data_IF_227813341555
#
_entry.id   IF_227813341555
#
_cell.length_a   1.000
_cell.length_b   1.000
_cell.length_c   1.000
_cell.angle_alpha   90.00
_cell.angle_beta   90.00
_cell.angle_gamma   90.00
#
_symmetry.space_group_name_H-M   'P 1'
#
loop_
_entity.id
_entity.type
_entity.pdbx_description
1 polymer ?
#
# COMPACT_ATOMS: atom_id res chain seq x y z
N UNK A 1 13.95 16.94 -11.26
CA UNK A 1 13.42 16.44 -11.84
C UNK A 1 13.94 16.44 -13.85
N UNK A 2 14.24 17.14 -14.35
CA UNK A 2 14.87 16.96 -16.06
C UNK A 2 15.96 15.78 -16.04
N UNK A 3 17.13 15.98 -15.23
CA UNK A 3 17.96 14.76 -15.62
C UNK A 3 17.64 13.27 -14.99
N UNK A 4 16.31 13.37 -13.80
CA UNK A 4 15.99 11.82 -13.28
C UNK A 4 15.05 11.31 -14.30
N UNK A 5 14.78 12.12 -15.11
CA UNK A 5 13.95 11.89 -16.38
C UNK A 5 14.14 11.11 -17.40
N UNK A 6 15.50 12.16 -17.94
CA UNK A 6 16.89 11.65 -19.07
C UNK A 6 17.43 10.12 -18.72
N UNK A 7 17.54 10.47 -17.32
CA UNK A 7 18.28 8.96 -16.71
C UNK A 7 17.28 7.89 -17.03
N UNK A 8 15.95 7.69 -16.60
CA UNK A 8 15.40 7.16 -16.59
C UNK A 8 14.34 6.97 -18.11
N UNK A 9 14.82 7.49 -19.00
CA UNK A 9 14.80 7.61 -20.36
C UNK A 9 15.67 6.52 -20.78
N UNK A 10 16.97 6.76 -20.70
CA UNK A 10 18.07 6.19 -21.05
C UNK A 10 17.70 4.57 -20.42
N UNK A 11 17.72 4.47 -19.21
CA UNK A 11 17.00 2.74 -18.94
C UNK A 11 16.18 2.01 -19.33
N UNK A 12 15.02 3.07 -19.94
CA UNK A 12 13.98 2.64 -20.31
C UNK A 12 14.41 1.72 -21.83
N UNK A 13 15.31 2.81 -22.81
CA UNK A 13 15.92 2.28 -24.00
C UNK A 13 16.89 1.22 -23.53
N UNK A 14 17.88 0.87 -22.77
CA UNK A 14 18.47 -0.13 -22.30
C UNK A 14 17.63 -1.56 -22.15
N UNK A 15 16.57 -1.18 -20.93
CA UNK A 15 15.80 -2.44 -20.99
C UNK A 15 15.07 -3.05 -22.48
N UNK A 16 14.64 -1.89 -23.19
CA UNK A 16 13.80 -2.20 -24.29
C UNK A 16 14.75 -2.73 -25.19
N UNK A 17 16.26 -2.33 -25.64
CA UNK A 17 17.25 -3.36 -26.44
C UNK A 17 17.29 -4.29 -25.54
N UNK A 18 17.16 -4.80 -24.57
CA UNK A 18 17.20 -6.50 -24.04
C UNK A 18 16.29 -7.17 -24.26
N UNK A 19 14.99 -6.85 -24.18
CA UNK A 19 13.67 -7.22 -24.84
C UNK A 19 13.85 -7.73 -26.49
N UNK A 20 14.65 -6.68 -27.21
CA UNK A 20 14.06 -6.67 -28.62
C UNK A 20 15.34 -7.74 -29.16
N UNK A 21 16.79 -7.82 -27.86
CA UNK A 21 17.33 -9.05 -28.41
C UNK A 21 17.04 -10.28 -27.54
N UNK A 22 16.04 -10.49 -27.07
CA UNK A 22 15.74 -11.56 -26.37
C UNK A 22 14.74 -12.35 -27.84
N UNK A 23 13.89 -11.40 -28.66
CA UNK A 23 13.25 -11.68 -30.00
C UNK A 23 14.41 -12.58 -31.05
N UNK A 24 15.40 -12.40 -31.28
CA UNK A 24 16.20 -13.40 -32.20
C UNK A 24 16.26 -15.13 -31.89
N UNK A 25 16.89 -14.29 -29.92
CA UNK A 25 17.55 -16.09 -29.54
C UNK A 25 15.86 -17.01 -29.70
N UNK A 26 14.46 -16.43 -29.10
CA UNK A 26 13.48 -17.11 -29.69
C UNK A 26 12.93 -17.76 -31.22
N UNK A 27 13.38 -16.68 -31.95
CA UNK A 27 13.38 -16.59 -33.88
C UNK A 27 14.62 -18.22 -34.21
N UNK A 28 15.60 -17.99 -33.45
CA UNK A 28 16.26 -18.82 -33.57
C UNK A 28 16.12 -20.49 -33.33
N UNK A 29 15.66 -20.25 -31.47
CA UNK A 29 15.14 -21.77 -31.35
C UNK A 29 13.76 -22.43 -32.15
N UNK A 30 12.91 -21.49 -33.05
CA UNK A 30 11.91 -21.85 -33.63
C UNK A 30 12.75 -22.82 -34.98
N UNK A 31 13.44 -21.72 -35.73
CA UNK A 31 13.86 -22.42 -36.62
C UNK A 31 14.76 -23.68 -36.57
N UNK A 32 15.79 -23.46 -35.15
CA UNK A 32 15.85 -25.01 -34.86
C UNK A 32 15.26 -25.97 -34.72
N UNK A 33 13.90 -26.06 -34.40
CA UNK A 33 13.19 -26.80 -33.86
C UNK A 33 12.75 -27.75 -35.10
N UNK A 34 12.68 -27.32 -36.22
CA UNK A 34 12.74 -27.76 -37.76
C UNK A 34 14.13 -29.17 -38.09
N UNK A 35 15.04 -28.43 -37.41
CA UNK A 35 16.63 -29.06 -37.97
C UNK A 35 17.20 -29.81 -37.05
N UNK A 36 17.08 -29.36 -35.69
CA UNK A 36 17.86 -30.28 -34.30
C UNK A 36 17.38 -30.00 -32.97
N UNK A 37 16.18 -31.44 -32.56
CA UNK A 37 16.23 -31.54 -31.09
C UNK A 37 16.80 -30.77 -30.01
N UNK A 38 17.93 -31.22 -30.22
CA UNK A 38 18.94 -30.89 -29.25
C UNK A 38 19.40 -29.63 -29.23
N UNK A 39 19.66 -28.39 -29.97
CA UNK A 39 20.02 -27.37 -30.48
C UNK A 39 18.86 -26.38 -30.26
N UNK A 40 17.64 -27.06 -30.36
CA UNK A 40 16.03 -26.19 -29.87
C UNK A 40 16.39 -26.61 -28.32
N UNK A 41 16.40 -27.54 -27.58
CA UNK A 41 16.22 -27.18 -26.29
C UNK A 41 17.35 -26.49 -25.35
N UNK A 42 18.71 -26.09 -26.26
CA UNK A 42 19.75 -25.02 -25.67
C UNK A 42 19.46 -24.34 -25.50
N UNK A 43 18.70 -23.41 -26.91
CA UNK A 43 18.56 -22.51 -26.89
C UNK A 43 17.47 -22.34 -26.25
N UNK A 44 16.29 -22.44 -26.28
CA UNK A 44 15.21 -22.47 -24.77
C UNK A 44 15.46 -22.58 -23.58
N UNK A 45 16.08 -23.42 -22.71
CA UNK A 45 17.08 -22.80 -21.64
C UNK A 45 18.11 -21.95 -22.00
N UNK A 46 18.87 -20.93 -22.38
CA UNK A 46 19.63 -20.39 -22.37
C UNK A 46 18.16 -18.89 -22.95
N UNK A 47 17.16 -18.66 -23.46
CA UNK A 47 16.37 -18.08 -23.71
C UNK A 47 15.81 -17.87 -22.07
N UNK A 48 15.60 -19.06 -21.59
CA UNK A 48 14.78 -19.07 -19.94
C UNK A 48 16.01 -18.33 -18.85
N UNK A 49 16.72 -19.04 -19.00
CA UNK A 49 18.23 -18.31 -18.29
C UNK A 49 18.46 -16.66 -18.56
N UNK A 50 18.36 -16.32 -19.71
CA UNK A 50 17.99 -14.85 -19.74
C UNK A 50 17.29 -13.77 -19.44
N UNK A 51 15.73 -14.42 -19.85
CA UNK A 51 14.74 -13.70 -18.67
C UNK A 51 14.76 -13.63 -17.19
N UNK A 52 15.27 -15.02 -17.09
CA UNK A 52 15.15 -14.79 -15.31
C UNK A 52 16.60 -14.33 -14.89
N UNK A 53 17.29 -14.45 -15.16
CA UNK A 53 18.31 -13.63 -14.49
C UNK A 53 18.57 -12.51 -15.21
N UNK A 54 18.52 -11.81 -16.41
CA UNK A 54 19.13 -11.05 -17.22
C UNK A 54 17.88 -9.70 -16.84
N UNK A 55 16.62 -10.43 -17.65
CA UNK A 55 15.72 -9.51 -17.98
C UNK A 55 14.88 -8.65 -17.25
N UNK A 56 14.46 -10.29 -16.26
CA UNK A 56 13.71 -9.65 -15.02
C UNK A 56 14.01 -8.98 -13.79
N UNK A 57 15.84 -8.91 -14.16
CA UNK A 57 16.70 -8.21 -12.93
C UNK A 57 16.74 -6.77 -13.52
N UNK A 58 16.51 -6.20 -14.36
CA UNK A 58 16.55 -5.35 -15.08
C UNK A 58 15.31 -4.67 -15.41
N UNK A 59 14.18 -5.33 -15.59
CA UNK A 59 13.05 -5.04 -15.43
C UNK A 59 12.99 -4.73 -13.89
N UNK A 60 12.81 -5.46 -12.82
CA UNK A 60 12.59 -5.50 -11.63
C UNK A 60 13.58 -3.19 -10.76
N UNK A 61 14.58 -3.36 -11.43
CA UNK A 61 15.77 -2.46 -11.34
C UNK A 61 15.20 -1.21 -11.49
N UNK A 62 14.26 -1.11 -12.86
CA UNK A 62 13.92 0.30 -13.90
C UNK A 62 12.52 0.38 -13.22
N UNK A 63 11.65 -0.38 -12.70
CA UNK A 63 10.40 -0.49 -11.88
C UNK A 63 10.67 0.49 -10.19
N UNK A 64 11.55 0.02 -9.70
CA UNK A 64 12.35 0.31 -8.76
C UNK A 64 12.49 2.30 -8.83
N UNK A 65 13.06 2.36 -9.66
CA UNK A 65 13.84 3.65 -9.81
C UNK A 65 12.45 4.36 -9.99
N UNK A 66 11.80 3.96 -10.89
CA UNK A 66 10.52 4.68 -11.70
C UNK A 66 9.52 5.30 -10.44
N UNK A 67 9.33 4.13 -9.65
CA UNK A 67 8.22 4.31 -8.34
C UNK A 67 9.33 5.04 -7.60
N UNK A 68 10.66 5.13 -7.10
CA UNK A 68 11.03 5.85 -6.52
C UNK A 68 10.96 7.43 -6.55
N UNK A 69 10.90 7.29 -7.79
CA UNK A 69 11.72 9.02 -8.88
C UNK A 69 10.22 9.37 -8.67
N UNK A 70 9.24 8.77 -8.18
CA UNK A 70 7.83 9.36 -8.42
C UNK A 70 7.15 9.41 -7.21
N UNK A 71 7.68 8.78 -6.24
CA UNK A 71 7.73 9.00 -4.57
C UNK A 71 7.98 10.40 -4.07
N UNK A 72 9.67 10.26 -4.38
CA UNK A 72 10.41 11.53 -4.12
C UNK A 72 9.93 12.46 -4.73
N UNK A 73 9.23 13.00 -5.92
CA UNK A 73 8.54 14.05 -6.69
C UNK A 73 7.19 14.27 -6.03
N UNK A 74 6.83 13.56 -5.61
CA UNK A 74 4.85 14.06 -4.98
C UNK A 74 4.88 13.28 -3.15
N UNK A 75 4.90 12.37 -2.82
CA UNK A 75 4.58 12.02 -1.51
C UNK A 75 5.89 12.52 -0.78
N UNK A 76 7.17 12.41 -0.85
CA UNK A 76 8.07 12.71 -0.70
C UNK A 76 7.86 14.50 -0.54
N UNK A 77 7.61 14.76 -1.43
CA UNK A 77 7.14 16.05 -1.03
C UNK A 77 6.91 16.63 -0.60
N UNK A 78 5.45 16.18 -0.61
CA UNK A 78 4.51 16.65 -0.03
C UNK A 78 4.81 16.33 1.51
N UNK A 79 5.52 15.48 1.67
CA UNK A 79 5.38 14.86 3.60
C UNK A 79 6.79 15.61 3.98
N UNK A 80 7.82 16.60 3.26
CA UNK A 80 9.36 17.16 3.37
C UNK A 80 10.40 15.92 4.32
N UNK A 81 9.59 14.54 3.69
CA UNK A 81 10.21 13.40 3.49
C UNK A 81 11.58 13.07 3.03
N UNK A 82 12.68 12.30 3.57
CA UNK A 82 13.34 11.40 2.82
C UNK A 82 12.91 10.43 2.12
N UNK A 83 13.48 9.75 0.51
CA UNK A 83 13.43 8.83 -0.08
C UNK A 83 12.77 7.66 0.48
N UNK A 84 11.45 7.26 -0.25
CA UNK A 84 11.57 5.91 0.78
C UNK A 84 11.95 4.19 1.05
N UNK A 85 11.80 3.89 1.90
CA UNK A 85 12.53 3.11 2.32
C UNK A 85 11.55 1.37 1.58
N UNK A 86 12.67 1.22 0.72
CA UNK A 86 11.79 -0.11 -0.40
C UNK A 86 11.66 -1.29 0.46
N UNK A 87 12.08 -1.69 1.68
CA UNK A 87 11.82 -2.61 2.32
C UNK A 87 11.80 -2.04 4.17
N UNK A 88 10.47 -2.33 3.78
CA UNK A 88 9.98 -1.90 6.06
C UNK A 88 9.10 -0.80 5.55
N UNK A 89 8.23 -0.21 6.56
CA UNK A 89 7.51 0.93 7.06
C UNK A 89 7.90 2.00 7.57
N UNK A 90 8.67 2.14 7.39
CA UNK A 90 9.68 3.48 8.18
C UNK A 90 9.28 3.60 9.40
N UNK A 91 8.58 3.88 9.97
CA UNK A 91 8.22 3.94 11.54
C UNK A 91 7.21 3.09 11.95
N UNK A 92 6.34 2.75 11.17
CA UNK A 92 5.34 1.68 11.12
C UNK A 92 6.10 0.43 11.18
N UNK A 93 6.03 -0.34 12.30
CA UNK A 93 6.17 -1.78 12.84
C UNK A 93 4.95 -2.58 12.96
N UNK A 94 5.55 -4.33 12.87
CA UNK A 94 4.00 -4.72 12.93
C UNK A 94 3.21 -4.72 14.26
N UNK A 95 4.32 -4.48 15.54
CA UNK A 95 4.18 -4.00 16.54
C UNK A 95 2.87 -2.69 16.57
N UNK A 96 3.64 -1.70 16.03
CA UNK A 96 2.66 -0.45 15.79
C UNK A 96 1.27 -0.98 15.41
N UNK A 97 1.20 -1.60 14.09
CA UNK A 97 -0.01 -2.64 13.67
C UNK A 97 -0.98 -2.96 14.16
N UNK A 98 -0.14 -3.77 14.87
CA UNK A 98 -1.38 -4.92 16.24
C UNK A 98 -1.81 -3.65 17.08
N UNK A 99 -0.92 -2.89 17.59
CA UNK A 99 -1.74 -1.96 18.65
C UNK A 99 -2.97 -0.86 18.04
N UNK A 100 -2.64 -0.70 17.15
CA UNK A 100 -3.66 0.24 16.73
C UNK A 100 -5.33 -0.61 16.52
N UNK A 101 -5.15 -2.05 16.60
CA UNK A 101 -5.97 -2.95 16.72
C UNK A 101 -7.26 -2.63 15.28
N UNK A 102 -6.56 -2.06 14.15
CA UNK A 102 -7.62 -1.49 13.19
C UNK A 102 -7.70 -2.73 11.91
N UNK A 103 -6.40 -3.50 11.90
CA UNK A 103 -6.67 -4.73 10.88
C UNK A 103 -5.86 -5.76 11.43
N UNK A 104 -6.86 -6.68 11.18
CA UNK A 104 -6.38 -8.27 11.62
C UNK A 104 -5.27 -8.95 10.35
N UNK A 105 -4.18 -9.81 11.07
CA UNK A 105 -3.16 -10.36 10.53
C UNK A 105 -2.65 -11.71 11.33
N UNK A 106 -2.34 -12.96 10.39
CA UNK A 106 -2.02 -14.00 11.50
C UNK A 106 -0.58 -13.91 11.90
N UNK A 107 -0.22 -14.15 13.30
CA UNK A 107 1.04 -13.30 14.13
C UNK A 107 1.81 -14.45 13.37
N UNK A 108 1.72 -15.12 12.18
CA UNK A 108 3.12 -16.20 11.54
C UNK A 108 4.02 -14.90 10.65
N UNK A 109 4.88 -15.68 10.45
CA UNK A 109 6.44 -14.87 9.53
C UNK A 109 5.66 -14.31 8.15
N UNK A 110 5.82 -13.61 7.73
CA UNK A 110 5.01 -13.01 6.57
C UNK A 110 3.94 -12.55 6.31
N UNK A 111 2.70 -12.64 7.26
CA UNK A 111 1.61 -12.12 7.57
C UNK A 111 1.20 -11.00 7.61
N UNK A 112 2.56 -10.13 7.73
CA UNK A 112 2.33 -8.41 7.61
C UNK A 112 3.64 -7.85 7.24
N UNK A 113 3.83 -7.68 6.15
CA UNK A 113 4.02 -7.29 4.82
C UNK A 113 4.32 -6.03 4.96
N UNK A 114 5.48 -5.18 5.43
CA UNK A 114 5.47 -3.45 5.34
C UNK A 114 6.33 -3.13 4.30
N UNK A 115 6.41 -2.03 3.30
CA UNK A 115 7.11 -1.71 1.85
C UNK A 115 6.97 -0.52 1.31
N UNK A 116 8.25 0.57 0.97
CA UNK A 116 8.09 1.44 0.70
C UNK A 116 7.40 2.70 1.43
N UNK A 117 8.39 2.60 2.81
CA UNK A 117 8.32 3.43 4.08
C UNK A 117 8.48 5.01 3.80
N UNK A 118 7.70 5.65 4.18
CA UNK A 118 7.80 7.00 3.96
C UNK A 118 7.64 7.67 5.02
N UNK A 119 8.65 8.72 6.30
CA UNK A 119 8.72 9.27 7.43
C UNK A 119 8.50 10.62 6.97
N UNK A 120 7.86 11.77 7.68
CA UNK A 120 8.04 12.66 7.40
C UNK A 120 6.92 13.68 8.11
N UNK A 121 6.66 15.43 7.81
CA UNK A 121 5.52 15.12 8.43
C UNK A 121 4.38 15.98 7.23
N UNK A 122 3.16 16.04 8.14
CA UNK A 122 2.25 16.42 7.38
C UNK A 122 1.09 17.34 8.15
N UNK A 123 0.88 18.66 7.55
CA UNK A 123 0.30 20.11 8.51
C UNK A 123 1.12 20.05 9.58
N UNK A 124 2.33 19.71 9.77
CA UNK A 124 3.34 20.24 10.72
C UNK A 124 3.12 18.93 11.92
N UNK A 125 2.17 17.50 11.38
CA UNK A 125 2.08 16.39 12.11
C UNK A 125 3.20 15.39 11.96
N UNK A 126 4.29 14.61 13.19
CA UNK A 126 4.53 13.49 12.39
C UNK A 126 3.67 12.38 11.81
N UNK A 127 4.18 11.86 10.54
CA UNK A 127 3.52 11.04 10.24
C UNK A 127 4.57 10.16 9.23
N UNK A 128 3.95 8.69 9.23
CA UNK A 128 4.85 8.24 8.53
C UNK A 128 3.60 6.95 7.70
N UNK A 129 4.14 6.57 6.38
CA UNK A 129 3.25 6.29 5.44
C UNK A 129 3.65 4.70 4.97
N UNK A 130 3.10 3.56 4.63
CA UNK A 130 3.85 2.37 3.90
C UNK A 130 2.63 1.70 3.03
N UNK A 131 3.09 1.04 2.17
CA UNK A 131 2.11 -0.13 1.31
C UNK A 131 2.21 -1.17 2.71
N UNK A 132 0.96 -1.67 2.88
CA UNK A 132 0.77 -2.75 3.77
C UNK A 132 0.12 -3.67 2.96
N UNK A 133 0.12 -5.09 4.03
CA UNK A 133 -0.11 -6.44 3.18
C UNK A 133 -0.22 -7.28 4.36
N UNK A 134 -1.85 -7.66 4.72
CA UNK A 134 -2.19 -8.71 5.70
C UNK A 134 -2.54 -9.85 5.77
N UNK A 135 -1.91 -10.95 5.79
CA UNK A 135 -1.87 -12.19 5.41
C UNK A 135 -3.07 -12.69 6.51
N UNK A 136 -4.27 -13.54 6.47
CA UNK A 136 -5.41 -13.77 7.91
C UNK A 136 -5.23 -15.18 7.59
N UNK A 137 -6.06 -16.26 8.12
CA UNK A 137 -6.83 -17.17 8.15
C UNK A 137 -8.19 -17.05 8.47
N UNK A 138 -8.90 -17.18 7.84
CA UNK A 138 -10.30 -17.49 8.17
C UNK A 138 -10.70 -19.12 7.72
N UNK A 139 -11.83 -19.40 8.32
CA UNK A 139 -13.24 -20.79 8.40
C UNK A 139 -13.89 -19.79 7.10
N UNK A 140 -13.64 -20.86 5.97
CA UNK A 140 -15.11 -20.35 5.06
C UNK A 140 -16.47 -21.14 5.91
N UNK A 141 -18.01 -21.03 6.03
CA UNK A 141 -19.17 -20.87 6.91
C UNK A 141 -19.50 -22.19 6.27
N UNK A 142 -19.52 -22.13 4.70
CA UNK A 142 -20.31 -23.48 4.43
C UNK A 142 -19.82 -24.36 4.47
N UNK A 143 -18.62 -24.75 4.63
CA UNK A 143 -17.62 -26.16 4.24
C UNK A 143 -16.67 -26.06 5.47
N UNK A 144 -16.54 -25.21 6.74
CA UNK A 144 -15.07 -25.16 7.74
C UNK A 144 -13.85 -25.20 7.14
N UNK A 145 -13.58 -24.94 5.52
CA UNK A 145 -12.29 -25.30 4.84
C UNK A 145 -11.56 -24.03 5.63
N UNK A 146 -10.12 -24.11 5.93
CA UNK A 146 -8.99 -22.82 6.31
C UNK A 146 -8.99 -22.28 4.42
N UNK A 147 -9.03 -20.93 4.63
CA UNK A 147 -8.50 -20.59 3.52
C UNK A 147 -7.77 -19.20 3.92
N UNK A 148 -6.84 -18.56 2.92
CA UNK A 148 -5.71 -17.15 3.38
C UNK A 148 -6.55 -16.41 2.74
N UNK A 149 -6.51 -14.89 3.21
CA UNK A 149 -7.04 -13.80 2.22
C UNK A 149 -5.95 -12.77 2.68
N UNK A 150 -5.64 -11.82 1.36
CA UNK A 150 -4.85 -10.96 1.87
C UNK A 150 -5.87 -9.56 1.75
N UNK A 151 -5.35 -8.92 3.28
CA UNK A 151 -5.84 -7.23 2.92
C UNK A 151 -4.50 -6.38 2.56
N UNK A 152 -4.61 -6.11 1.05
CA UNK A 152 -3.75 -4.88 0.84
C UNK A 152 -4.00 -3.54 0.63
N UNK A 153 -3.42 -2.36 0.83
CA UNK A 153 -3.54 -1.02 1.39
C UNK A 153 -2.79 0.03 1.39
N UNK A 154 -2.73 0.84 1.84
CA UNK A 154 -1.51 2.24 2.52
C UNK A 154 -2.34 2.19 3.86
N UNK A 155 -1.43 2.07 4.74
CA UNK A 155 -1.26 2.44 5.60
C UNK A 155 -0.63 3.98 6.17
N UNK A 156 -1.14 4.51 7.14
CA UNK A 156 -0.57 6.28 7.50
C UNK A 156 -1.01 6.15 8.80
N UNK A 157 0.03 6.39 9.70
CA UNK A 157 0.15 6.06 10.77
C UNK A 157 0.35 8.14 10.86
N UNK A 158 -0.43 8.87 11.98
CA UNK A 158 0.15 10.38 12.25
C UNK A 158 0.01 10.54 13.84
N UNK A 159 1.18 11.54 14.40
CA UNK A 159 1.01 11.26 15.69
C UNK A 159 0.23 13.01 15.77
N UNK A 160 -1.00 13.31 16.36
CA UNK A 160 -1.48 14.09 16.62
C UNK A 160 -0.39 14.78 17.86
N UNK A 161 -0.52 16.62 17.93
CA UNK A 161 -0.16 17.20 18.58
C UNK A 161 -0.48 17.27 20.38
N UNK A 162 -1.07 16.41 20.81
CA UNK A 162 -1.32 16.38 22.00
C UNK A 162 -2.94 14.87 22.07
N UNK A 163 -2.50 14.51 23.20
CA UNK A 163 -3.78 13.46 23.44
C UNK A 163 -5.26 13.91 23.61
N UNK A 164 -6.15 13.09 23.04
CA UNK A 164 -7.38 13.56 22.91
C UNK A 164 -8.37 12.75 23.95
N UNK A 165 -7.61 11.80 24.55
CA UNK A 165 -8.12 10.80 25.54
C UNK A 165 -9.11 9.82 25.03
N UNK A 166 -8.74 9.76 23.58
CA UNK A 166 -9.93 8.72 22.77
C UNK A 166 -9.25 8.09 22.27
N UNK A 167 -10.08 6.60 22.60
CA UNK A 167 -9.92 5.11 21.82
C UNK A 167 -10.67 4.27 21.15
N UNK A 168 -10.56 4.48 19.55
CA UNK A 168 -11.98 4.26 18.55
C UNK A 168 -11.52 3.83 17.69
N UNK A 169 -12.16 3.08 16.86
CA UNK A 169 -11.93 2.02 15.74
C UNK A 169 -13.52 2.68 14.85
N UNK A 170 -13.13 3.39 13.62
CA UNK A 170 -14.09 3.80 12.34
C UNK A 170 -13.89 2.81 11.41
N UNK A 171 -14.61 1.90 11.27
CA UNK A 171 -14.51 1.26 9.68
C UNK A 171 -15.49 1.54 8.73
N UNK A 172 -15.46 1.76 7.55
CA UNK A 172 -16.17 1.66 6.01
C UNK A 172 -16.61 -0.15 6.09
N UNK A 173 -17.58 -0.49 6.06
CA UNK A 173 -18.12 -1.64 6.47
C UNK A 173 -16.92 -2.94 5.56
N UNK A 174 -16.84 -2.37 3.96
CA UNK A 174 -16.45 -3.13 3.18
C UNK A 174 -14.56 -3.12 3.30
N UNK A 175 -14.22 -2.31 4.29
CA UNK A 175 -12.54 -2.10 4.57
C UNK A 175 -12.11 -3.52 4.79
N UNK A 176 -12.69 -4.16 5.78
CA UNK A 176 -12.59 -5.65 6.24
C UNK A 176 -14.02 -6.86 5.55
N UNK A 177 -13.39 -7.69 4.81
CA UNK A 177 -15.10 -8.71 4.72
C UNK A 177 -15.37 -9.01 6.02
N UNK A 178 -16.88 -8.99 6.25
CA UNK A 178 -17.78 -8.72 6.80
C UNK A 178 -17.22 -10.14 8.54
N UNK A 179 -17.22 -11.46 7.93
CA UNK A 179 -16.51 -12.47 8.88
C UNK A 179 -15.79 -12.42 9.86
N UNK A 180 -14.52 -11.46 8.90
CA UNK A 180 -13.29 -11.67 9.31
C UNK A 180 -13.49 -10.27 10.31
N UNK A 181 -13.99 -9.33 10.07
CA UNK A 181 -14.12 -8.10 10.81
C UNK A 181 -14.74 -8.61 12.50
N UNK A 182 -15.76 -9.00 12.19
CA UNK A 182 -16.71 -9.51 13.88
C UNK A 182 -16.14 -10.10 14.21
N UNK A 183 -15.17 -12.02 13.91
CA UNK A 183 -14.37 -12.78 14.23
C UNK A 183 -13.02 -11.83 15.09
N UNK A 184 -12.25 -11.05 14.41
CA UNK A 184 -11.77 -10.14 14.89
C UNK A 184 -11.96 -9.26 16.24
N UNK A 185 -12.91 -8.59 16.07
CA UNK A 185 -13.43 -7.59 16.74
C UNK A 185 -14.14 -8.39 18.05
N UNK A 186 -14.79 -9.15 17.40
CA UNK A 186 -15.48 -10.11 19.43
C UNK A 186 -14.12 -10.57 19.71
N UNK A 187 -13.13 -11.27 19.24
CA UNK A 187 -11.69 -11.43 20.19
C UNK A 187 -11.18 -10.09 21.02
N UNK A 188 -11.64 -9.11 20.66
CA UNK A 188 -10.98 -7.57 21.34
C UNK A 188 -11.66 -7.29 22.45
N UNK A 189 -11.28 -8.31 23.66
CA UNK A 189 -11.90 -7.62 25.45
C UNK A 189 -12.40 -5.96 25.69
N UNK A 190 -11.50 -5.27 25.14
CA UNK A 190 -11.11 -3.80 25.17
C UNK A 190 -11.74 -2.69 24.45
N UNK A 191 -12.63 -3.72 23.36
CA UNK A 191 -13.14 -2.74 22.04
C UNK A 191 -15.07 -3.36 22.11
N UNK A 192 -15.71 -2.21 22.67
CA UNK A 192 -17.30 -2.54 22.87
C UNK A 192 -17.36 -2.39 21.23
N UNK A 193 -18.50 -2.91 20.33
CA UNK A 193 -19.28 -2.67 19.14
C UNK A 193 -20.12 -1.47 19.65
N UNK A 194 -19.96 -0.48 19.13
CA UNK A 194 -21.01 0.89 19.71
C UNK A 194 -21.83 0.88 18.62
N UNK A 195 -22.15 0.23 17.22
CA UNK A 195 -23.15 0.38 16.28
C UNK A 195 -22.46 0.83 15.00
N UNK A 196 -23.70 1.81 14.62
CA UNK A 196 -23.45 2.53 12.96
C UNK A 196 -23.81 3.76 13.16
N UNK A 197 -22.20 4.68 12.65
CA UNK A 197 -22.63 6.28 12.63
C UNK A 197 -22.78 6.57 11.51
N UNK A 198 -23.77 7.81 11.15
CA UNK A 198 -24.34 7.83 9.85
C UNK A 198 -24.46 7.32 8.60
N UNK A 199 -25.06 6.11 9.21
CA UNK A 199 -25.95 4.75 8.45
C UNK A 199 -24.41 4.09 7.55
N UNK A 200 -23.57 4.38 7.77
CA UNK A 200 -21.94 4.13 7.33
C UNK A 200 -20.95 3.18 7.92
N UNK A 201 -20.98 4.19 9.22
CA UNK A 201 -19.64 3.64 9.23
C UNK A 201 -19.65 2.56 10.38
N UNK A 202 -19.03 1.62 10.51
CA UNK A 202 -18.92 0.26 12.08
C UNK A 202 -18.15 0.97 12.96
N UNK A 203 -18.79 0.90 14.03
CA UNK A 203 -17.95 1.67 15.03
C UNK A 203 -17.27 0.54 16.41
N UNK A 204 -16.33 0.88 17.05
CA UNK A 204 -15.93 0.34 17.93
C UNK A 204 -14.94 0.90 18.32
N UNK A 205 -15.81 1.12 20.12
CA UNK A 205 -14.82 2.27 21.46
C UNK A 205 -14.35 1.55 22.97
N UNK A 206 -13.46 2.31 22.98
CA UNK A 206 -13.02 1.83 24.13
C UNK A 206 -13.63 2.70 25.07
N UNK A 207 -12.91 3.77 24.67
CA UNK A 207 -12.48 5.72 25.11
C UNK A 207 -13.69 6.35 24.17
N UNK A 208 -14.03 7.68 24.51
CA UNK A 208 -14.45 8.86 23.57
C UNK A 208 -15.60 8.08 22.24
N UNK A 209 -15.95 9.27 22.06
CA UNK A 209 -16.39 9.12 20.16
C UNK A 209 -15.95 9.97 18.93
N UNK A 210 -16.26 9.54 17.73
CA UNK A 210 -15.78 10.35 16.98
C UNK A 210 -16.54 11.71 16.86
N UNK A 211 -16.39 12.75 16.61
CA UNK A 211 -16.92 14.14 17.13
C UNK A 211 -17.97 13.59 14.91
N UNK A 212 -18.95 14.72 15.52
CA UNK A 212 -19.98 14.89 14.11
C UNK A 212 -19.11 15.54 12.77
N UNK A 213 -18.28 16.49 13.16
CA UNK A 213 -17.08 16.68 12.34
C UNK A 213 -16.12 16.10 11.91
N UNK A 214 -15.60 14.94 12.63
CA UNK A 214 -14.92 14.36 12.07
C UNK A 214 -15.46 13.23 11.22
N UNK A 215 -16.62 13.06 11.72
CA UNK A 215 -17.77 12.15 11.06
C UNK A 215 -17.71 12.65 9.35
N UNK A 216 -18.33 13.85 9.02
CA UNK A 216 -17.94 14.85 7.96
C UNK A 216 -16.82 14.41 7.24
N UNK A 217 -15.74 14.48 7.72
CA UNK A 217 -14.16 14.94 6.90
C UNK A 217 -14.13 13.13 6.14
N UNK A 218 -13.91 12.31 7.20
CA UNK A 218 -14.56 10.74 7.11
C UNK A 218 -15.19 10.77 5.37
N UNK A 219 -16.30 10.98 6.08
CA UNK A 219 -17.61 11.33 4.61
C UNK A 219 -16.94 11.83 3.33
N UNK A 220 -16.27 12.66 3.21
CA UNK A 220 -16.05 13.40 1.96
C UNK A 220 -14.64 12.70 1.77
N UNK A 221 -13.50 11.87 2.59
CA UNK A 221 -12.73 11.24 1.89
C UNK A 221 -13.17 9.78 1.71
N UNK A 222 -13.95 9.04 2.02
CA UNK A 222 -15.31 7.95 1.30
C UNK A 222 -15.98 8.21 0.44
N UNK A 223 -16.44 9.32 0.32
CA UNK A 223 -16.68 10.00 -1.17
C UNK A 223 -16.05 9.82 -2.13
N UNK A 224 -14.64 10.07 -2.25
CA UNK A 224 -13.88 9.91 -2.98
C UNK A 224 -12.83 8.87 -2.99
N UNK A 225 -12.73 7.99 -1.78
CA UNK A 225 -12.30 6.68 -2.25
C UNK A 225 -12.91 5.34 -1.47
N UNK A 226 -14.31 5.15 -1.79
CA UNK A 226 -15.23 4.50 -1.28
C UNK A 226 -15.09 3.02 -1.23
N UNK A 227 -15.61 2.46 0.00
CA UNK A 227 -15.38 1.35 0.63
C UNK A 227 -14.23 0.50 1.10
N UNK A 228 -13.25 1.82 1.58
CA UNK A 228 -11.75 1.10 1.83
C UNK A 228 -11.42 1.65 3.01
N UNK A 229 -11.82 2.94 3.45
CA UNK A 229 -11.42 3.32 4.52
C UNK A 229 -11.53 2.79 6.03
N UNK A 230 -10.10 2.77 6.85
CA UNK A 230 -10.44 2.22 8.02
C UNK A 230 -9.33 3.65 8.96
N UNK A 231 -10.21 3.74 10.05
CA UNK A 231 -9.64 4.69 11.00
C UNK A 231 -9.41 4.12 12.60
N UNK A 232 -8.48 4.40 13.12
CA UNK A 232 -8.46 4.27 14.76
C UNK A 232 -7.46 5.46 15.04
N UNK A 233 -7.87 5.90 16.35
CA UNK A 233 -7.56 6.98 17.03
C UNK A 233 -7.17 6.41 18.49
N UNK A 234 -5.84 6.36 19.15
CA UNK A 234 -5.71 5.90 20.39
C UNK A 234 -5.17 6.51 20.81
N UNK A 235 -5.57 8.00 21.48
CA UNK A 235 -4.85 8.76 22.92
C UNK A 235 -4.40 9.69 21.63
N UNK A 236 -3.01 10.03 21.38
CA UNK A 236 -2.25 11.05 20.33
C UNK A 236 -2.30 10.57 18.78
N UNK A 237 -2.36 9.31 19.18
CA UNK A 237 -2.04 8.51 17.74
C UNK A 237 -3.25 8.08 16.64
N UNK A 238 -3.34 9.05 15.42
CA UNK A 238 -4.41 8.69 14.30
C UNK A 238 -3.56 7.37 13.36
N UNK A 239 -3.98 6.51 13.21
CA UNK A 239 -4.30 5.55 12.03
C UNK A 239 -5.52 5.67 11.22
N UNK A 240 -5.11 5.46 9.65
CA UNK A 240 -5.83 5.63 8.63
C UNK A 240 -5.54 4.33 7.90
N UNK A 241 -6.14 2.94 7.57
CA UNK A 241 -5.75 2.29 6.35
C UNK A 241 -6.95 2.17 5.52
N UNK A 242 -6.64 2.63 4.01
CA UNK A 242 -6.75 2.78 2.67
C UNK A 242 -6.93 1.68 1.57
N UNK A 243 -7.54 0.35 2.03
CA UNK A 243 -7.83 -0.54 1.02
C UNK A 243 -7.59 -0.17 -0.40
N UNK A 244 -6.79 -1.22 -1.08
CA UNK A 244 -6.64 -1.18 -2.17
C UNK A 244 -5.83 -0.31 -2.90
N UNK A 245 -5.03 0.86 -1.96
CA UNK A 245 -4.35 2.13 -2.18
C UNK A 245 -3.37 1.44 -2.41
N UNK A 246 -2.29 2.11 -3.38
CA UNK A 246 -0.69 1.74 -3.03
C UNK A 246 -0.05 3.01 -3.60
N UNK A 247 1.10 3.52 -2.89
CA UNK A 247 2.40 4.25 -2.96
C UNK A 247 2.56 3.83 -4.70
N UNK A 248 3.06 2.45 -4.76
CA UNK A 248 3.91 1.87 -5.49
C UNK A 248 2.55 1.55 -6.95
N UNK A 249 2.90 2.66 -7.67
CA UNK A 249 1.79 2.08 -8.61
C UNK A 249 2.04 1.04 -10.16
N UNK A 250 0.93 0.12 -10.32
CA UNK A 250 1.47 -0.97 -11.56
C UNK A 250 1.76 0.29 -12.69
N UNK A 251 3.26 0.24 -13.40
CA UNK A 251 3.44 1.53 -14.51
C UNK A 251 3.66 0.33 -16.04
N UNK A 252 3.15 0.87 -17.05
CA UNK A 252 3.13 -0.03 -18.08
C UNK A 252 4.53 -0.22 -18.56
N UNK A 253 5.00 -1.17 -18.88
CA UNK A 253 6.92 -1.35 -19.70
C UNK A 253 6.53 -0.88 -20.63
N UNK A 254 5.41 -1.06 -21.58
CA UNK A 254 5.38 -0.59 -22.65
C UNK A 254 5.54 0.96 -23.23
N UNK A 255 5.47 2.19 -22.25
CA UNK A 255 5.87 3.57 -23.10
C UNK A 255 7.28 4.03 -22.24
N UNK A 256 7.31 4.36 -22.74
CA UNK A 256 8.76 5.36 -21.78
C UNK A 256 7.89 6.07 -21.15
N UNK A 257 8.93 6.79 -19.47
CA UNK A 257 8.45 7.28 -18.82
C UNK A 257 8.03 8.88 -19.70
N UNK A 258 7.45 9.51 -18.84
CA UNK A 258 7.12 11.11 -18.98
C UNK A 258 7.13 11.66 -17.76
N UNK A 259 7.23 13.56 -17.84
CA UNK A 259 6.94 14.18 -16.51
C UNK A 259 5.76 13.48 -15.78
N UNK A 260 4.77 13.84 -16.66
CA UNK A 260 3.28 13.85 -16.17
C UNK A 260 3.43 12.11 -15.60
N UNK A 261 3.97 11.13 -15.50
CA UNK A 261 3.79 9.97 -14.52
C UNK A 261 4.65 9.96 -13.43
N UNK A 262 5.79 10.87 -13.65
CA UNK A 262 6.85 11.04 -12.27
C UNK A 262 6.08 12.05 -11.52
N UNK A 263 5.12 13.02 -11.86
CA UNK A 263 4.31 13.83 -11.15
C UNK A 263 2.74 13.74 -10.62
N UNK A 264 2.76 12.09 -11.08
CA UNK A 264 1.33 11.62 -10.34
C UNK A 264 1.25 11.39 -9.37
N UNK A 265 0.60 11.89 -7.84
CA UNK A 265 0.14 11.80 -7.10
C UNK A 265 -0.89 10.56 -6.79
N UNK A 266 0.47 9.31 -6.01
CA UNK A 266 -0.32 8.06 -5.54
C UNK A 266 -0.89 7.96 -5.01
N UNK A 267 -1.16 8.58 -3.71
CA UNK A 267 -1.77 9.44 -2.53
C UNK A 267 -2.54 10.33 -2.29
N UNK A 268 -3.51 10.88 -2.79
CA UNK A 268 -4.25 12.07 -2.87
C UNK A 268 -4.91 12.36 -1.41
N UNK A 269 -5.30 11.00 -1.35
CA UNK A 269 -6.37 11.07 -0.16
C UNK A 269 -5.18 11.83 1.43
N UNK A 270 -3.94 11.58 1.53
CA UNK A 270 -3.29 12.53 2.36
C UNK A 270 -4.05 13.57 2.69
N UNK A 271 -4.63 14.59 1.85
CA UNK A 271 -5.06 15.89 2.13
C UNK A 271 -6.42 15.75 2.99
N UNK A 272 -7.26 14.84 2.58
CA UNK A 272 -8.37 14.49 3.17
C UNK A 272 -8.02 13.58 4.81
N UNK A 273 -6.88 12.71 5.09
CA UNK A 273 -6.58 12.27 6.00
C UNK A 273 -6.02 13.24 6.89
N UNK A 274 -5.28 14.50 6.50
CA UNK A 274 -4.58 15.93 6.95
C UNK A 274 -6.34 16.45 7.98
N UNK A 275 -7.43 16.68 6.70
CA UNK A 275 -8.43 17.18 7.37
C UNK A 275 -8.99 16.63 8.06
N UNK A 276 -9.02 15.37 8.20
CA UNK A 276 -9.77 14.75 9.41
C UNK A 276 -8.59 14.74 11.02
N UNK A 277 -6.87 14.30 10.72
CA UNK A 277 -6.85 15.14 11.85
C UNK A 277 -6.88 15.97 12.60
N UNK A 278 -6.70 17.24 11.75
CA UNK A 278 -7.28 18.73 12.20
C UNK A 278 -8.49 19.25 12.32
N UNK A 279 -9.51 18.06 12.44
CA UNK A 279 -10.86 17.61 13.21
C UNK A 279 -10.72 17.19 14.75
N UNK A 280 -10.02 16.50 14.93
CA UNK A 280 -9.88 16.12 16.17
C UNK A 280 -8.66 16.96 16.88
N UNK A 281 -7.38 17.72 16.53
CA UNK A 281 -6.79 19.07 17.20
C UNK A 281 -7.37 20.27 17.52
N UNK A 282 -8.83 20.09 16.69
CA UNK A 282 -9.57 21.45 16.84
C UNK A 282 -9.80 21.74 18.22
N UNK A 283 -9.40 22.47 19.28
CA UNK A 283 -10.37 22.50 20.51
C UNK A 283 -11.40 23.02 20.29
N UNK A 284 -12.53 22.41 21.04
CA UNK A 284 -13.81 22.75 21.60
C UNK A 284 -13.54 24.08 22.18
#
# INVERSE_FOLDING_TARGET
MEKTLQELCRQYRRYRMCVLAFLPLLGAAAICAFFNRTLTLLLLGTAVAYQLFYLRRRQKQYLRELIRANLESTVCQKLGAEPPEERGGGTVTPRAVRAAQLMPFDETEGCCLLVQGITGTLGGMPVSVCDATFGQTFHLVKNGRKRVHFTCGVWVRLQLPADTGADWRLLDPDAIPTPIRQDFYAAQSSLEPAGTLDDRWVFYRAAGEPSGKLLRKAGELAGYTPGKAAFSLQGDTLTVFLRDRFLARPVSMKSAPTAALLQFDPLPELDYILRCAQSLTAKK
#
